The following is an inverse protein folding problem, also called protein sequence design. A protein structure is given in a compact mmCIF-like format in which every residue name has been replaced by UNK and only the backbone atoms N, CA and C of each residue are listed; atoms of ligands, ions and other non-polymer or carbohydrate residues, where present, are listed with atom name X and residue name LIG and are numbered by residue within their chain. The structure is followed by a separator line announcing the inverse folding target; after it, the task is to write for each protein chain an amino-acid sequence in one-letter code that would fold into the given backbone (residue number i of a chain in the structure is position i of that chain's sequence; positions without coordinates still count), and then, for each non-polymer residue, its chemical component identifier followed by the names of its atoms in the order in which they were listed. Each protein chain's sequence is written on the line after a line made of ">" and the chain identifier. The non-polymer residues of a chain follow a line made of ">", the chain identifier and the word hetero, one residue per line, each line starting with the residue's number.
data_IF_411895021251
#
_entry.id   IF_411895021251
#
_cell.length_a   1.000
_cell.length_b   1.000
_cell.length_c   1.000
_cell.angle_alpha   90.00
_cell.angle_beta   90.00
_cell.angle_gamma   90.00
#
_symmetry.space_group_name_H-M   'P 1'
#
loop_
_entity.id
_entity.type
_entity.pdbx_description
1 polymer ?
#
# COMPACT_ATOMS: atom_id res chain seq x y z
N UNK A 1 17.32 11.16 -0.71
CA UNK A 1 16.69 10.15 0.03
C UNK A 1 15.36 10.06 -0.37
N UNK A 2 14.62 9.36 -1.23
CA UNK A 2 12.99 9.15 -1.23
C UNK A 2 12.87 9.16 0.03
N UNK A 3 12.11 9.66 0.87
CA UNK A 3 11.65 9.33 2.50
C UNK A 3 10.15 8.83 2.03
N UNK A 4 9.59 7.67 2.64
CA UNK A 4 8.20 7.28 2.47
C UNK A 4 7.25 7.63 3.53
N UNK A 5 7.47 8.75 3.66
CA UNK A 5 6.62 9.36 5.00
C UNK A 5 5.63 10.71 4.94
N UNK A 6 4.83 10.57 5.89
CA UNK A 6 3.75 11.09 5.95
C UNK A 6 4.56 12.84 6.57
N UNK A 7 3.99 13.87 6.20
CA UNK A 7 4.45 14.81 7.02
C UNK A 7 3.61 15.46 7.58
N UNK A 8 3.91 16.40 9.22
CA UNK A 8 3.09 15.91 10.40
C UNK A 8 2.33 16.79 9.38
N UNK A 9 1.09 17.16 10.10
CA UNK A 9 0.05 17.87 9.13
C UNK A 9 -0.89 17.45 7.67
N UNK A 10 0.07 16.44 7.26
CA UNK A 10 -0.60 16.30 5.94
C UNK A 10 -1.42 15.15 5.61
N UNK A 11 -1.46 14.26 7.13
CA UNK A 11 -2.21 12.95 7.45
C UNK A 11 -3.84 12.52 7.22
N UNK A 12 -4.73 14.06 6.78
CA UNK A 12 -5.64 14.31 5.85
C UNK A 12 -5.66 13.87 4.29
N UNK A 13 -4.58 13.90 3.63
CA UNK A 13 -3.93 13.69 2.19
C UNK A 13 -3.44 12.77 2.11
N UNK A 14 -3.50 11.44 3.29
CA UNK A 14 -2.75 10.13 3.50
C UNK A 14 -3.94 9.09 2.49
N UNK A 15 -3.48 8.25 1.80
CA UNK A 15 -4.28 7.11 1.41
C UNK A 15 -3.08 5.60 1.61
N UNK A 16 -3.45 4.96 1.70
CA UNK A 16 -2.78 3.19 1.88
C UNK A 16 -3.10 2.88 0.17
N UNK A 17 -2.32 2.25 0.27
CA UNK A 17 -2.28 1.11 -1.15
C UNK A 17 -2.60 0.15 -0.78
N UNK A 18 -3.54 -0.75 -1.71
CA UNK A 18 -4.49 -1.72 -1.39
C UNK A 18 -3.89 -3.38 -1.16
N UNK A 19 -2.78 -3.07 -2.28
CA UNK A 19 -1.64 -4.02 -2.26
C UNK A 19 -0.51 -4.44 -1.26
N UNK A 20 -0.21 -3.22 -1.12
CA UNK A 20 1.34 -3.54 -0.23
C UNK A 20 1.00 -2.80 0.96
N UNK A 21 -0.03 -2.24 1.41
CA UNK A 21 -0.32 -1.20 2.46
C UNK A 21 0.56 -0.08 2.79
N UNK A 22 1.30 0.15 2.06
CA UNK A 22 2.28 1.56 1.80
C UNK A 22 1.15 2.82 1.82
N UNK A 23 1.90 3.59 2.89
CA UNK A 23 0.54 5.27 3.08
C UNK A 23 1.32 6.11 2.72
N UNK A 24 1.08 6.77 1.87
CA UNK A 24 1.89 8.16 1.11
C UNK A 24 0.40 9.16 0.91
N UNK A 25 1.16 10.21 1.12
CA UNK A 25 -0.04 11.40 0.65
C UNK A 25 -0.82 11.29 -0.81
N UNK A 26 -1.75 11.40 -1.49
CA UNK A 26 -1.89 11.47 -2.66
C UNK A 26 -1.30 12.06 -4.17
N UNK A 27 -0.71 13.44 -3.41
CA UNK A 27 0.57 14.01 -4.21
C UNK A 27 1.65 13.32 -4.45
N UNK A 28 2.18 12.50 -3.55
CA UNK A 28 3.21 11.13 -3.35
C UNK A 28 2.76 10.29 -4.48
N UNK A 29 1.84 9.75 -4.08
CA UNK A 29 1.17 8.46 -5.11
C UNK A 29 1.08 9.01 -6.66
N UNK A 30 0.54 10.28 -6.73
CA UNK A 30 0.55 11.14 -8.43
C UNK A 30 1.87 11.25 -9.22
N UNK A 31 2.64 12.11 -8.22
CA UNK A 31 3.80 12.26 -8.55
C UNK A 31 5.20 11.27 -9.25
N UNK A 32 4.71 10.16 -7.98
CA UNK A 32 5.77 8.67 -7.98
C UNK A 32 5.32 7.68 -8.25
N UNK A 33 4.13 7.64 -8.43
CA UNK A 33 3.40 5.73 -7.85
C UNK A 33 3.75 5.49 -6.73
N UNK A 34 3.37 4.15 -6.61
CA UNK A 34 3.32 3.42 -5.14
C UNK A 34 4.68 2.52 -5.87
N UNK A 35 6.04 2.94 -4.74
CA UNK A 35 7.34 2.41 -4.59
C UNK A 35 7.07 0.77 -5.01
N UNK A 36 6.49 -0.14 -4.19
CA UNK A 36 6.24 -1.31 -4.10
C UNK A 36 5.57 -2.02 -5.44
N UNK A 37 5.07 -1.11 -6.18
CA UNK A 37 3.55 -1.45 -7.01
C UNK A 37 3.71 -0.86 -8.14
N UNK A 38 4.89 -1.19 -8.82
CA UNK A 38 4.88 -0.25 -10.39
C UNK A 38 4.16 -0.11 -11.17
N UNK A 39 3.45 -1.75 -11.24
CA UNK A 39 2.23 -2.06 -12.17
C UNK A 39 0.80 -1.44 -12.01
N UNK A 40 1.06 -0.89 -10.53
CA UNK A 40 -0.03 -0.15 -10.78
C UNK A 40 -0.85 1.30 -11.46
N UNK A 41 0.77 2.07 -12.14
CA UNK A 41 0.71 2.82 -13.18
C UNK A 41 -0.27 3.82 -12.36
N UNK A 42 0.10 4.05 -10.98
CA UNK A 42 -0.56 5.43 -10.15
C UNK A 42 0.29 6.58 -10.77
N UNK A 43 1.31 6.79 -11.40
CA UNK A 43 1.90 7.79 -11.83
C UNK A 43 1.43 8.58 -12.66
N UNK A 44 0.97 9.91 -12.50
CA UNK A 44 -0.32 10.47 -13.65
C UNK A 44 -1.41 10.37 -13.45
N UNK A 45 -1.94 9.82 -12.94
CA UNK A 45 -3.73 8.54 -13.03
C UNK A 45 -3.91 8.70 -11.77
N UNK A 46 -4.96 10.34 -11.99
CA UNK A 46 -6.00 9.68 -10.73
C UNK A 46 -7.00 9.23 -10.14
N UNK A 47 -7.36 8.52 -11.56
CA UNK A 47 -8.33 7.51 -11.45
C UNK A 47 -8.02 6.05 -10.86
N UNK A 48 -6.42 5.75 -11.23
CA UNK A 48 -5.97 4.63 -10.58
C UNK A 48 -5.51 4.78 -9.28
N UNK A 49 -5.27 6.06 -8.60
CA UNK A 49 -4.87 6.27 -7.46
C UNK A 49 -6.18 5.94 -6.98
N UNK A 50 -7.34 6.64 -6.88
CA UNK A 50 -8.65 6.26 -6.32
C UNK A 50 -9.09 5.01 -6.34
N UNK A 51 -8.50 3.93 -7.26
CA UNK A 51 -9.24 2.80 -7.64
C UNK A 51 -8.52 1.65 -7.07
N UNK A 52 -7.14 2.16 -6.38
CA UNK A 52 -6.09 0.91 -6.14
C UNK A 52 -5.63 1.51 -4.64
N UNK A 53 -5.84 2.60 -4.08
CA UNK A 53 -5.70 3.23 -3.03
C UNK A 53 -6.61 3.80 -2.05
N UNK A 54 -6.92 3.78 -0.52
CA UNK A 54 -8.21 3.88 0.32
C UNK A 54 -7.44 5.09 1.15
N UNK A 55 -8.61 6.02 1.46
CA UNK A 55 -8.55 7.03 2.60
C UNK A 55 -8.98 6.66 4.06
N UNK A 56 -9.34 5.34 3.42
CA UNK A 56 -9.88 4.38 5.09
C UNK A 56 -8.87 3.20 5.28
N UNK A 57 -8.11 3.58 6.34
CA UNK A 57 -6.89 2.66 6.41
C UNK A 57 -6.74 2.80 8.18
N UNK A 58 -6.45 2.09 9.20
CA UNK A 58 -6.49 1.67 10.17
C UNK A 58 -4.48 1.22 10.52
N UNK A 59 -4.41 1.64 12.09
CA UNK A 59 -2.86 1.72 12.41
C UNK A 59 -1.62 2.44 11.26
N UNK A 60 -0.59 2.62 12.17
CA UNK A 60 0.33 3.31 11.31
C UNK A 60 1.89 2.39 12.03
N UNK A 61 2.66 1.92 10.96
CA UNK A 61 3.96 1.45 11.42
C UNK A 61 4.56 2.13 10.54
N UNK A 62 5.50 2.39 10.81
CA UNK A 62 7.27 3.18 10.66
C UNK A 62 8.13 1.79 10.84
N UNK A 63 8.53 1.71 9.37
CA UNK A 63 9.26 0.46 9.05
C UNK A 63 10.95 1.09 8.78
N UNK A 64 11.78 1.24 9.40
CA UNK A 64 13.12 1.35 9.22
C UNK A 64 13.91 0.34 8.45
N UNK A 65 13.88 -1.14 8.47
CA UNK A 65 14.37 -2.20 8.23
C UNK A 65 12.93 -3.43 8.25
N UNK A 66 12.49 -3.36 6.72
CA UNK A 66 11.58 -4.38 6.53
C UNK A 66 12.50 -5.96 6.61
N UNK A 67 13.67 -6.27 6.35
CA UNK A 67 13.90 -7.52 6.43
C UNK A 67 14.45 -7.79 8.04
N UNK A 68 15.06 -7.01 8.49
CA UNK A 68 15.07 -7.67 10.46
C UNK A 68 13.68 -7.75 10.97
N UNK A 69 12.48 -6.97 10.49
CA UNK A 69 11.42 -6.72 11.55
C UNK A 69 10.55 -7.69 11.02
N UNK A 70 10.35 -8.44 12.82
CA UNK A 70 9.06 -9.31 13.01
C UNK A 70 7.96 -8.64 12.40
N UNK A 71 7.53 -7.60 13.00
CA UNK A 71 6.30 -6.58 12.33
C UNK A 71 6.09 -6.55 11.28
N UNK A 72 6.91 -6.43 10.12
CA UNK A 72 7.39 -6.73 8.87
C UNK A 72 7.19 -7.69 8.32
N UNK A 73 7.56 -8.72 9.07
CA UNK A 73 7.16 -10.28 8.44
C UNK A 73 5.97 -10.69 8.60
N UNK A 74 5.49 -10.29 10.12
CA UNK A 74 3.99 -10.54 10.38
C UNK A 74 2.73 -10.05 9.20
N UNK A 75 3.33 -8.78 8.79
CA UNK A 75 2.51 -7.95 8.32
C UNK A 75 2.86 -8.08 6.43
N UNK A 76 3.45 -9.16 6.27
CA UNK A 76 4.19 -9.60 4.49
C UNK A 76 4.82 -8.14 3.94
N UNK A 77 5.16 -7.79 4.95
CA UNK A 77 6.13 -6.70 4.04
C UNK A 77 7.25 -6.23 4.28
N UNK A 78 8.23 -7.63 4.39
CA UNK A 78 9.51 -7.76 4.66
C UNK A 78 10.24 -7.57 3.47
N UNK A 79 9.35 -7.90 2.34
CA UNK A 79 9.71 -7.68 1.15
C UNK A 79 10.23 -6.05 0.62
N UNK A 80 9.11 -5.03 0.91
CA UNK A 80 9.19 -3.83 0.81
C UNK A 80 10.04 -2.85 0.51
N UNK A 81 10.21 -1.36 0.30
CA UNK A 81 10.63 -0.44 0.64
C UNK A 81 10.26 -0.22 2.12
N UNK A 82 11.46 0.62 3.08
CA UNK A 82 11.27 1.30 4.18
C UNK A 82 10.22 2.27 4.23
N UNK A 83 9.43 2.82 4.98
CA UNK A 83 8.48 3.75 4.84
C UNK A 83 7.15 3.45 5.50
N UNK A 84 6.30 4.27 5.61
CA UNK A 84 4.84 4.51 6.55
C UNK A 84 3.98 2.89 6.36
N UNK A 85 3.39 2.20 6.92
CA UNK A 85 2.73 1.47 6.56
C UNK A 85 1.29 1.30 7.15
N UNK A 86 0.18 0.83 6.64
CA UNK A 86 -1.14 0.70 7.68
C UNK A 86 -1.33 -0.89 7.96
N UNK A 87 -1.63 -1.37 9.28
CA UNK A 87 -1.82 -2.30 9.51
C UNK A 87 -3.38 -3.30 8.96
N UNK A 88 -4.26 -2.58 8.50
CA UNK A 88 -5.37 -2.18 7.76
C UNK A 88 -5.84 -1.40 6.89
N UNK A 89 -5.98 -1.86 5.66
CA UNK A 89 -6.56 -0.96 4.53
C UNK A 89 -7.94 -1.67 4.08
N UNK A 90 -9.06 -1.00 4.21
CA UNK A 90 -10.11 -0.69 3.99
C UNK A 90 -10.06 -1.04 2.09
N UNK A 91 -11.26 -1.28 1.87
CA UNK A 91 -11.61 -1.60 0.54
C UNK A 91 -11.15 -3.23 -0.44
N UNK A 92 -11.59 -3.00 -1.82
CA UNK A 92 -11.20 -4.13 -2.27
C UNK A 92 -10.82 -3.42 -3.58
N UNK A 93 -9.59 -3.97 -4.26
CA UNK A 93 -9.67 -4.14 -5.91
C UNK A 93 -10.63 -4.22 -6.65
N UNK A 94 -11.03 -3.76 -7.73
CA UNK A 94 -11.96 -3.98 -8.67
C UNK A 94 -10.68 -5.64 -9.70
N UNK A 95 -12.41 -6.33 -10.00
CA UNK A 95 -11.87 -7.20 -10.55
C UNK A 95 -10.49 -7.40 -11.68
N UNK A 96 -10.66 -6.45 -12.57
CA UNK A 96 -9.86 -6.32 -13.74
C UNK A 96 -8.20 -6.30 -13.41
N UNK A 97 -8.20 -5.81 -12.06
CA UNK A 97 -6.89 -5.00 -11.20
C UNK A 97 -6.41 -6.61 -10.53
N UNK A 98 -7.35 -7.03 -10.06
CA UNK A 98 -7.10 -8.41 -9.70
C UNK A 98 -6.77 -9.40 -10.61
N UNK A 99 -6.99 -9.48 -11.77
CA UNK A 99 -6.41 -10.44 -13.26
C UNK A 99 -5.30 -10.16 -13.95
N UNK A 100 -4.99 -8.69 -14.00
CA UNK A 100 -3.72 -8.07 -14.36
C UNK A 100 -2.80 -8.26 -13.48
N UNK A 101 -2.83 -8.55 -11.77
CA UNK A 101 -1.94 -8.85 -10.73
C UNK A 101 -1.66 -10.69 -11.68
N UNK A 102 -2.88 -11.32 -11.02
CA UNK A 102 -2.76 -12.54 -11.46
C UNK A 102 -1.72 -12.94 -12.99
N UNK A 103 -1.90 -12.02 -13.66
CA UNK A 103 -1.65 -12.38 -14.90
C UNK A 103 -0.05 -11.89 -15.02
N UNK A 104 0.67 -10.94 -14.06
CA UNK A 104 1.83 -11.00 -13.81
C UNK A 104 2.50 -11.78 -13.21
N UNK A 105 2.02 -13.24 -12.29
CA UNK A 105 2.04 -13.81 -11.23
C UNK A 105 2.22 -13.24 -9.95
N UNK A 106 1.48 -12.27 -9.79
CA UNK A 106 1.32 -11.39 -8.22
C UNK A 106 0.45 -11.99 -7.58
N UNK A 107 0.77 -12.67 -6.07
CA UNK A 107 -0.36 -13.41 -5.20
C UNK A 107 -1.41 -12.32 -5.13
N UNK A 108 -2.32 -12.03 -5.08
CA UNK A 108 -2.78 -10.75 -3.89
C UNK A 108 -3.47 -10.91 -2.89
N UNK A 109 -2.92 -10.59 -1.52
CA UNK A 109 -3.57 -11.17 -0.39
C UNK A 109 -4.05 -9.32 0.16
N UNK A 110 -5.52 -9.43 -0.17
CA UNK A 110 -6.42 -8.52 0.70
C UNK A 110 -5.63 -7.49 2.30
N UNK A 111 -5.53 -6.21 1.98
CA UNK A 111 -5.58 -6.02 3.29
C UNK A 111 -5.83 -5.70 4.15
N UNK A 112 -7.54 -5.90 4.09
CA UNK A 112 -8.49 -5.72 4.92
C UNK A 112 -8.55 -6.26 5.78
N UNK A 113 -7.81 -7.38 6.33
CA UNK A 113 -7.86 -8.17 7.54
C UNK A 113 -9.03 -9.63 7.13
N UNK A 114 -9.17 -9.81 5.98
CA UNK A 114 -10.50 -10.74 5.52
C UNK A 114 -9.44 -12.59 5.40
N UNK A 115 -8.11 -11.75 5.36
CA UNK A 115 -7.03 -13.22 4.72
C UNK A 115 -6.68 -14.07 6.33
N UNK A 116 -6.75 -12.96 6.98
CA UNK A 116 -6.28 -14.03 8.12
C UNK A 116 -7.46 -14.52 9.31
N UNK A 117 -9.09 -14.15 9.04
CA UNK A 117 -10.20 -15.37 9.83
C UNK A 117 -10.50 -16.63 8.87
N UNK A 118 -9.46 -17.02 7.91
CA UNK A 118 -9.78 -18.01 7.01
C UNK A 118 -8.46 -19.38 6.96
N UNK A 119 -7.84 -18.81 8.89
CA UNK A 119 -6.67 -19.48 9.38
C UNK A 119 -7.49 -19.50 10.85
#
# INVERSE_FOLDING_TARGET
>A
MSENFIPPGQMRYARACMVCSIVLTQTRFRNHGCPNCPFLELKGSSEAIETCTSQVFEGLIAIANPKKSWVAKWQRIDGYVRGCYATKVSGSLPEEVRTALEEEGIVYIPRDGSAVEQE
#
